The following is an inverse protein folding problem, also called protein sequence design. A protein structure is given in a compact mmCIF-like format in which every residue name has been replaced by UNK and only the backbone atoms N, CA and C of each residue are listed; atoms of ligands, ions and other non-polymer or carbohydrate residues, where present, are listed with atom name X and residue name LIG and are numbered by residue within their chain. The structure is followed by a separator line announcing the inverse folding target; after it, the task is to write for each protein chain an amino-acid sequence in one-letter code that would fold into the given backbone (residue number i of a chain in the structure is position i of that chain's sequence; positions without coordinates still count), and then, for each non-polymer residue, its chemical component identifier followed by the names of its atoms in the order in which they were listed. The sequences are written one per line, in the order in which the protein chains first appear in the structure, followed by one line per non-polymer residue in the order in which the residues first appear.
data_IF_189408196068
#
_entry.id   IF_189408196068
#
_cell.length_a   1.000
_cell.length_b   1.000
_cell.length_c   1.000
_cell.angle_alpha   90.00
_cell.angle_beta   90.00
_cell.angle_gamma   90.00
#
_symmetry.space_group_name_H-M   'P 1'
#
loop_
_entity.id
_entity.type
_entity.pdbx_description
1 polymer ?
#
# COMPACT_ATOMS: atom_id res chain seq x y z
N UNK A 1 -1.42 39.73 -3.78
CA UNK A 1 -1.01 38.07 -3.32
C UNK A 1 -0.01 37.67 -3.19
N UNK A 2 0.75 37.04 -1.92
CA UNK A 2 1.77 36.75 -1.88
C UNK A 2 2.58 35.62 -3.12
N UNK A 3 3.73 35.80 -3.19
CA UNK A 3 4.51 34.86 -4.02
C UNK A 3 4.39 33.31 -3.83
N UNK A 4 3.77 32.94 -2.31
CA UNK A 4 3.42 31.63 -1.93
C UNK A 4 2.29 31.55 -2.60
N UNK A 5 1.26 31.88 -2.61
CA UNK A 5 -0.33 32.11 -2.85
C UNK A 5 -0.40 31.27 -4.46
N UNK A 6 0.61 32.72 -5.02
CA UNK A 6 0.66 31.99 -6.75
C UNK A 6 1.33 30.58 -6.68
N UNK A 7 1.98 30.49 -6.19
CA UNK A 7 2.85 29.06 -6.51
C UNK A 7 2.18 28.05 -6.03
N UNK A 8 1.57 28.27 -4.96
CA UNK A 8 -0.34 26.88 -4.51
C UNK A 8 -0.88 26.94 -5.72
N UNK A 9 -1.40 27.73 -6.10
CA UNK A 9 -2.35 28.00 -7.12
C UNK A 9 -2.25 27.32 -8.36
N UNK A 10 -0.57 27.47 -8.98
CA UNK A 10 0.29 27.50 -10.14
C UNK A 10 -0.18 25.57 -9.62
N UNK A 11 0.44 25.34 -8.52
CA UNK A 11 0.45 23.91 -8.31
C UNK A 11 -0.53 23.08 -8.06
N UNK A 12 -1.53 23.44 -7.98
CA UNK A 12 -3.41 23.24 -7.88
C UNK A 12 -3.93 23.17 -9.21
N UNK A 13 -3.53 23.80 -10.03
CA UNK A 13 -3.97 24.47 -11.47
C UNK A 13 -2.97 23.33 -12.20
N UNK A 14 -1.86 22.78 -12.15
CA UNK A 14 -1.06 21.76 -12.81
C UNK A 14 -1.49 20.37 -12.35
N UNK A 15 -2.05 19.81 -11.27
CA UNK A 15 -2.64 18.76 -10.34
C UNK A 15 -4.07 18.96 -11.32
N UNK A 16 -4.88 19.13 -11.86
CA UNK A 16 -6.32 19.25 -12.48
C UNK A 16 -6.02 19.29 -13.58
N UNK A 17 -4.72 19.61 -14.30
CA UNK A 17 -4.29 19.18 -15.90
C UNK A 17 -4.14 18.01 -16.12
N UNK A 18 -3.40 17.11 -15.29
CA UNK A 18 -2.91 15.78 -15.24
C UNK A 18 -3.96 15.13 -15.83
N UNK A 19 -3.97 13.94 -16.95
CA UNK A 19 -5.30 13.04 -17.27
C UNK A 19 -5.87 12.45 -15.83
N UNK A 20 -7.20 12.66 -16.44
CA UNK A 20 -7.84 11.26 -15.50
C UNK A 20 -7.26 10.29 -14.36
N UNK A 21 -6.78 9.60 -15.74
CA UNK A 21 -6.32 8.02 -15.50
C UNK A 21 -5.43 8.56 -14.55
N UNK A 22 -4.43 9.40 -14.47
CA UNK A 22 -3.17 9.59 -13.67
C UNK A 22 -3.30 9.93 -12.29
N UNK A 23 -4.61 11.25 -12.36
CA UNK A 23 -4.91 10.99 -10.88
C UNK A 23 -5.72 10.14 -10.48
N UNK A 24 -6.55 8.83 -10.96
CA UNK A 24 -7.25 7.65 -10.82
C UNK A 24 -5.60 7.10 -9.95
N UNK A 25 -4.52 7.09 -10.66
CA UNK A 25 -3.23 6.19 -10.02
C UNK A 25 -2.81 6.84 -9.26
N UNK A 26 -3.22 8.24 -8.86
CA UNK A 26 -2.50 8.76 -7.85
C UNK A 26 -3.43 8.63 -6.24
N UNK A 27 -4.81 8.90 -6.59
CA UNK A 27 -5.52 8.46 -5.78
C UNK A 27 -5.07 6.77 -4.86
N UNK A 28 -4.81 5.66 -5.67
CA UNK A 28 -4.34 4.93 -5.53
C UNK A 28 -2.92 4.64 -4.54
N UNK A 29 -2.42 5.61 -5.36
CA UNK A 29 -0.61 5.44 -4.37
C UNK A 29 -0.90 6.40 -2.79
N UNK A 30 -2.19 7.35 -2.81
CA UNK A 30 -2.27 7.89 -1.50
C UNK A 30 -2.94 6.65 -0.64
N UNK A 31 -3.92 6.15 -1.42
CA UNK A 31 -4.41 4.77 -0.23
C UNK A 31 -3.47 3.94 0.13
N UNK A 32 -2.55 3.94 -0.74
CA UNK A 32 -1.47 2.36 -0.34
C UNK A 32 -0.46 2.82 0.21
N UNK A 33 -0.44 3.96 0.25
CA UNK A 33 0.33 5.50 1.21
C UNK A 33 0.23 5.25 2.52
N UNK A 34 -1.50 5.52 2.83
CA UNK A 34 -1.96 5.43 4.04
C UNK A 34 -1.71 4.07 5.24
N UNK A 35 -2.76 3.00 4.09
CA UNK A 35 -3.00 2.16 4.40
C UNK A 35 -1.73 0.92 4.55
N UNK A 36 -0.73 1.01 3.74
CA UNK A 36 0.52 -0.10 3.58
C UNK A 36 1.86 0.59 3.97
N UNK A 37 1.98 1.80 3.79
CA UNK A 37 2.92 2.55 4.26
C UNK A 37 2.85 3.34 5.65
N UNK A 38 1.80 3.76 6.28
CA UNK A 38 1.24 3.95 7.16
C UNK A 38 0.69 3.11 8.37
N UNK A 39 -0.06 2.75 8.52
CA UNK A 39 -1.30 1.89 9.08
C UNK A 39 -0.54 0.61 9.49
N UNK A 40 -0.12 -0.05 8.17
CA UNK A 40 0.00 -1.65 8.26
C UNK A 40 1.64 -1.74 9.06
N UNK A 41 2.45 -0.92 8.46
CA UNK A 41 3.50 -0.48 9.18
C UNK A 41 4.20 -0.46 10.55
N UNK A 42 3.21 0.39 11.13
CA UNK A 42 3.25 0.86 12.57
C UNK A 42 2.79 -0.79 13.32
N UNK A 43 1.40 -1.27 12.56
CA UNK A 43 0.60 -1.80 13.46
C UNK A 43 0.81 -3.40 13.10
N UNK A 44 1.93 -3.75 12.51
CA UNK A 44 2.32 -5.31 12.50
C UNK A 44 3.04 -5.97 13.33
N UNK A 45 4.06 -4.64 13.67
CA UNK A 45 5.33 -4.66 14.64
C UNK A 45 4.43 -4.93 16.11
N UNK A 46 3.63 -4.21 16.51
CA UNK A 46 3.19 -4.53 17.63
C UNK A 46 1.85 -5.51 17.82
N UNK A 47 1.07 -5.75 16.99
CA UNK A 47 0.37 -7.44 16.79
C UNK A 47 1.36 -8.44 17.25
N UNK A 48 2.44 -8.44 16.35
CA UNK A 48 3.40 -9.87 16.51
C UNK A 48 3.69 -9.96 18.08
N UNK A 49 4.26 -8.96 18.50
CA UNK A 49 5.28 -8.29 19.98
C UNK A 49 3.52 -9.05 20.93
N UNK A 50 2.25 -8.49 20.85
CA UNK A 50 1.04 -9.31 21.78
C UNK A 50 0.51 -10.15 21.38
N UNK A 51 0.92 -11.29 20.24
CA UNK A 51 0.81 -12.65 20.06
C UNK A 51 2.03 -13.40 20.45
N UNK A 52 2.81 -12.44 21.09
CA UNK A 52 3.74 -13.50 21.56
C UNK A 52 5.00 -13.57 20.97
N UNK A 53 5.31 -12.97 20.00
CA UNK A 53 6.36 -12.97 18.91
C UNK A 53 7.64 -12.24 19.79
N UNK A 54 8.86 -12.75 19.28
CA UNK A 54 10.01 -11.86 19.85
C UNK A 54 10.48 -11.05 18.63
N UNK A 55 11.49 -10.37 18.94
CA UNK A 55 12.20 -9.42 18.22
C UNK A 55 13.21 -9.92 16.83
N UNK A 56 13.25 -11.95 17.43
CA UNK A 56 14.37 -12.38 16.48
C UNK A 56 12.79 -12.75 15.20
N UNK A 57 11.80 -13.16 15.78
CA UNK A 57 10.65 -13.74 15.05
C UNK A 57 10.61 -12.64 14.02
N UNK A 58 10.40 -11.25 14.36
CA UNK A 58 9.93 -9.76 13.70
C UNK A 58 11.16 -9.75 12.24
N UNK A 59 12.27 -9.62 12.95
CA UNK A 59 13.52 -9.96 11.75
C UNK A 59 13.20 -10.84 11.14
N UNK A 60 12.81 -12.44 11.17
CA UNK A 60 12.82 -13.47 9.87
C UNK A 60 11.28 -12.87 9.41
N UNK A 61 10.36 -12.33 10.07
CA UNK A 61 9.12 -12.05 9.51
C UNK A 61 9.23 -10.96 8.07
N UNK A 62 10.35 -9.99 8.60
CA UNK A 62 10.39 -8.60 7.55
C UNK A 62 11.72 -9.26 6.71
N UNK A 63 12.81 -9.88 6.86
CA UNK A 63 13.72 -10.51 6.15
C UNK A 63 12.78 -11.75 4.58
N UNK A 64 12.28 -12.17 5.14
CA UNK A 64 11.01 -12.74 4.55
C UNK A 64 10.17 -12.31 3.20
N UNK A 65 9.68 -10.77 3.97
CA UNK A 65 8.75 -10.01 2.83
C UNK A 65 10.35 -9.43 1.70
N UNK A 66 11.05 -9.05 2.48
CA UNK A 66 12.41 -8.36 1.78
C UNK A 66 12.54 -9.54 0.43
N UNK A 67 12.79 -10.34 0.66
CA UNK A 67 13.35 -11.70 -0.10
C UNK A 67 12.03 -12.37 -0.77
N UNK A 68 10.60 -12.33 -0.42
CA UNK A 68 9.89 -12.76 -1.47
C UNK A 68 9.32 -11.12 -2.35
N UNK A 69 9.65 -9.54 -1.90
CA UNK A 69 9.49 -8.56 -2.93
C UNK A 69 10.73 -8.80 -3.99
N UNK A 70 12.31 -9.01 -3.63
CA UNK A 70 13.16 -9.02 -4.28
C UNK A 70 12.86 -10.00 -5.77
N UNK A 71 12.45 -11.30 -5.10
CA UNK A 71 11.80 -12.15 -6.01
C UNK A 71 11.35 -12.70 -7.11
N UNK A 72 10.08 -11.65 -6.46
CA UNK A 72 8.64 -11.19 -7.20
C UNK A 72 8.92 -10.15 -7.87
N UNK A 73 9.64 -9.18 -7.94
CA UNK A 73 10.36 -8.15 -8.79
C UNK A 73 10.87 -8.13 -10.34
N UNK A 74 11.06 -9.52 -10.33
CA UNK A 74 11.52 -9.88 -11.45
C UNK A 74 10.21 -10.05 -12.77
N UNK A 75 9.38 -11.41 -12.06
CA UNK A 75 8.09 -11.95 -13.09
C UNK A 75 7.60 -10.61 -12.67
N UNK A 76 7.17 -9.85 -11.95
CA UNK A 76 6.08 -8.71 -11.99
C UNK A 76 6.88 -7.59 -13.13
N UNK A 77 8.16 -7.53 -13.06
CA UNK A 77 8.84 -7.05 -14.71
C UNK A 77 8.09 -7.64 -16.15
N UNK A 78 8.65 -8.95 -16.08
CA UNK A 78 8.55 -9.84 -17.47
C UNK A 78 6.94 -9.23 -17.64
N UNK A 79 5.73 -9.51 -16.83
CA UNK A 79 4.19 -9.70 -16.71
C UNK A 79 3.95 -8.25 -16.98
N UNK A 80 4.76 -7.12 -16.46
CA UNK A 80 3.97 -6.52 -16.89
C UNK A 80 4.19 -5.65 -17.85
N UNK A 81 5.40 -5.63 -18.97
CA UNK A 81 6.19 -5.61 -20.64
C UNK A 81 5.10 -6.41 -21.61
N UNK A 82 4.93 -7.83 -20.77
CA UNK A 82 4.26 -8.46 -22.07
C UNK A 82 2.73 -8.08 -21.95
N UNK A 83 2.17 -8.06 -21.16
CA UNK A 83 0.40 -7.91 -20.84
C UNK A 83 -0.21 -6.43 -20.42
N UNK A 84 1.12 -5.25 -20.42
CA UNK A 84 0.22 -4.04 -20.27
C UNK A 84 0.86 -3.84 -18.77
N UNK A 85 1.19 -2.82 -18.14
CA UNK A 85 1.56 -2.22 -16.73
C UNK A 85 0.27 -2.02 -15.73
N UNK A 86 -1.22 -1.84 -16.26
CA UNK A 86 -2.30 -1.53 -15.35
C UNK A 86 -3.02 -3.16 -14.57
N UNK A 87 -2.72 -4.51 -15.79
CA UNK A 87 -3.50 -5.44 -15.42
C UNK A 87 -2.18 -6.27 -13.63
N UNK A 88 -1.05 -6.33 -13.92
CA UNK A 88 -0.44 -6.37 -12.81
C UNK A 88 -0.50 -5.51 -11.83
N UNK A 89 -0.95 -4.49 -11.69
CA UNK A 89 -0.87 -3.79 -10.60
C UNK A 89 -1.66 -4.06 -9.68
N UNK A 90 -3.59 -4.03 -10.83
CA UNK A 90 -4.67 -4.49 -10.30
C UNK A 90 -4.26 -5.44 -9.41
N UNK A 91 -3.65 -6.92 -10.02
CA UNK A 91 -3.62 -8.30 -9.37
C UNK A 91 -2.75 -8.14 -8.00
N UNK A 92 -1.74 -7.29 -8.46
CA UNK A 92 -0.78 -7.15 -7.09
C UNK A 92 -2.07 -6.55 -6.54
N UNK A 93 -2.64 -5.37 -6.17
CA UNK A 93 -3.24 -4.67 -4.79
C UNK A 93 -4.21 -5.28 -5.05
N UNK A 94 -4.70 -6.61 -5.24
CA UNK A 94 -5.58 -7.13 -4.81
C UNK A 94 -5.35 -8.50 -3.78
N UNK A 95 -4.02 -8.85 -4.27
CA UNK A 95 -3.02 -9.48 -3.40
C UNK A 95 -2.36 -9.01 -2.35
N UNK A 96 -2.23 -8.25 -2.19
CA UNK A 96 -1.31 -7.26 -1.17
C UNK A 96 -2.70 -7.19 -0.41
N UNK A 97 -3.85 -6.80 -0.43
CA UNK A 97 -4.96 -6.84 0.30
C UNK A 97 -5.64 -7.94 0.82
N UNK A 98 -5.52 -8.93 0.22
CA UNK A 98 -5.66 -10.25 1.03
C UNK A 98 -4.56 -10.92 1.44
N UNK A 99 -3.41 -10.80 1.01
CA UNK A 99 -2.47 -10.39 2.35
C UNK A 99 -2.10 -9.93 3.55
N UNK A 100 -2.70 -8.72 3.22
CA UNK A 100 -2.72 -7.47 4.67
C UNK A 100 -4.11 -8.35 5.73
N UNK A 101 -4.96 -8.77 5.30
CA UNK A 101 -6.18 -8.68 5.71
C UNK A 101 -6.50 -10.23 6.16
N UNK A 102 -5.30 -11.60 5.48
CA UNK A 102 -5.25 -12.64 6.02
C UNK A 102 -4.27 -12.41 7.25
N UNK A 103 -3.27 -11.41 7.20
CA UNK A 103 -2.49 -11.78 8.32
C UNK A 103 -2.56 -10.88 10.06
N UNK A 104 -4.11 -9.78 9.32
CA UNK A 104 -4.48 -9.54 10.25
C UNK A 104 -5.78 -10.79 11.39
N UNK A 105 -5.74 -11.72 10.33
CA UNK A 105 -6.70 -12.68 11.31
C UNK A 105 -5.96 -14.07 12.03
N UNK A 106 -4.41 -13.93 11.93
CA UNK A 106 -3.85 -14.24 12.78
C UNK A 106 -4.08 -14.74 14.34
N UNK A 107 -4.80 -14.00 15.17
CA UNK A 107 -5.31 -14.46 16.47
C UNK A 107 -6.36 -15.79 16.35
N UNK A 108 -7.16 -15.76 15.31
CA UNK A 108 -7.93 -16.57 14.98
C UNK A 108 -7.33 -18.12 14.45
N UNK A 109 -5.96 -18.20 14.31
CA UNK A 109 -5.32 -18.91 13.53
C UNK A 109 -5.13 -19.91 14.82
N UNK A 110 -5.13 -21.61 14.86
CA UNK A 110 -4.49 -22.13 15.89
C UNK A 110 -3.02 -21.91 16.31
N UNK A 111 -2.47 -22.16 17.35
CA UNK A 111 -1.35 -21.70 17.56
C UNK A 111 -0.07 -22.51 17.03
N UNK A 112 -0.15 -23.84 16.46
CA UNK A 112 0.46 -24.46 15.88
C UNK A 112 0.92 -24.48 14.57
N UNK A 113 -0.21 -23.23 13.93
CA UNK A 113 0.04 -23.44 12.30
C UNK A 113 0.13 -21.55 12.22
N UNK A 114 0.09 -20.69 13.48
CA UNK A 114 0.60 -19.08 13.26
C UNK A 114 1.89 -18.98 12.72
N UNK A 115 2.54 -19.63 13.39
CA UNK A 115 3.70 -19.25 12.59
C UNK A 115 3.99 -19.67 11.49
N UNK A 116 3.97 -20.26 10.45
CA UNK A 116 3.85 -20.75 8.87
C UNK A 116 2.62 -20.07 8.20
N UNK A 117 1.21 -19.73 8.68
CA UNK A 117 0.45 -18.69 8.11
C UNK A 117 1.11 -17.16 7.84
N UNK A 118 1.82 -16.82 8.97
CA UNK A 118 2.45 -15.48 8.84
C UNK A 118 3.52 -15.28 8.16
N UNK A 119 4.36 -16.38 8.02
CA UNK A 119 5.73 -16.64 6.97
C UNK A 119 5.05 -16.40 5.57
N UNK A 120 4.00 -17.07 5.38
CA UNK A 120 2.69 -17.45 4.12
C UNK A 120 2.64 -15.77 3.68
N UNK A 121 1.63 -15.74 4.47
CA UNK A 121 0.82 -14.52 4.17
C UNK A 121 1.79 -13.37 3.80
N UNK A 122 2.98 -12.96 5.00
CA UNK A 122 3.83 -11.89 4.61
C UNK A 122 4.07 -12.42 3.04
N UNK A 123 5.00 -13.62 2.40
CA UNK A 123 5.45 -13.63 1.59
C UNK A 123 4.55 -13.11 0.42
N UNK A 124 3.18 -13.56 0.61
CA UNK A 124 1.71 -13.63 -0.58
C UNK A 124 1.92 -12.01 -0.95
N UNK A 125 1.78 -10.86 0.25
CA UNK A 125 1.89 -9.99 0.68
C UNK A 125 2.84 -9.05 -0.08
N UNK A 126 3.86 -9.21 0.38
CA UNK A 126 5.16 -8.71 -0.94
C UNK A 126 5.10 -9.18 -2.03
N UNK A 127 4.61 -10.44 -2.45
CA UNK A 127 4.21 -10.53 -3.74
C UNK A 127 3.46 -9.62 -4.77
N UNK A 128 2.58 -9.61 -3.45
CA UNK A 128 1.49 -8.24 -4.61
C UNK A 128 2.40 -7.17 -4.38
N UNK A 129 2.74 -6.47 -3.78
CA UNK A 129 3.64 -5.42 -3.04
C UNK A 129 4.11 -5.19 -4.86
N UNK A 130 5.13 -6.23 -4.99
CA UNK A 130 6.51 -5.97 -5.92
C UNK A 130 5.29 -6.24 -7.22
N UNK A 131 4.40 -6.47 -7.37
CA UNK A 131 3.62 -6.26 -8.85
C UNK A 131 2.88 -5.00 -9.18
N UNK A 132 2.75 -4.80 -7.85
CA UNK A 132 2.07 -3.42 -7.45
C UNK A 132 3.49 -2.33 -8.14
N UNK A 133 4.42 -2.64 -7.28
CA UNK A 133 5.02 -1.03 -7.32
C UNK A 133 5.85 -0.91 -8.44
N UNK A 134 6.43 -2.24 -9.11
CA UNK A 134 7.26 -2.43 -10.04
C UNK A 134 6.73 -1.96 -11.59
N UNK A 135 5.24 -2.11 -11.79
CA UNK A 135 5.02 -1.83 -12.69
C UNK A 135 3.91 -0.57 -12.33
N UNK A 136 3.84 0.26 -11.51
CA UNK A 136 3.54 1.57 -11.30
C UNK A 136 4.32 2.63 -12.00
N UNK A 137 5.64 2.60 -11.51
CA UNK A 137 6.59 3.51 -12.70
C UNK A 137 6.57 3.95 -14.10
N UNK A 138 6.42 2.28 -14.94
CA UNK A 138 6.22 2.31 -16.40
C UNK A 138 4.71 2.68 -17.15
N UNK A 139 3.48 1.93 -15.75
CA UNK A 139 2.20 3.04 -15.99
C UNK A 139 2.38 4.58 -16.06
N UNK A 140 2.96 4.90 -15.19
CA UNK A 140 2.87 6.72 -14.93
C UNK A 140 3.35 6.84 -15.85
N UNK A 141 4.68 6.72 -16.94
CA UNK A 141 5.51 6.96 -17.74
C UNK A 141 4.57 6.92 -18.93
N UNK A 142 3.74 6.33 -19.12
CA UNK A 142 2.78 5.76 -20.49
C UNK A 142 1.83 6.42 -20.35
N UNK A 143 1.19 7.16 -19.37
CA UNK A 143 -0.26 7.83 -18.65
C UNK A 143 0.40 8.95 -18.68
N UNK A 144 1.52 9.67 -18.96
CA UNK A 144 1.45 10.83 -18.61
C UNK A 144 2.45 11.53 -20.19
N UNK A 145 1.78 13.24 -20.36
CA UNK A 145 2.99 13.55 -21.53
C UNK A 145 4.59 14.04 -21.23
N UNK A 146 5.49 14.23 -22.45
CA UNK A 146 6.79 14.53 -21.59
C UNK A 146 6.85 15.53 -20.91
N UNK A 147 5.94 16.71 -20.84
CA UNK A 147 6.04 17.91 -19.78
C UNK A 147 5.29 17.63 -18.91
N UNK A 148 4.15 16.81 -18.51
CA UNK A 148 3.42 16.33 -17.53
C UNK A 148 4.65 15.60 -16.51
N UNK A 149 5.38 15.17 -17.01
CA UNK A 149 5.96 13.40 -16.60
C UNK A 149 6.91 13.72 -15.41
N UNK A 150 7.49 14.76 -15.41
CA UNK A 150 8.52 14.99 -13.84
C UNK A 150 7.43 16.10 -13.23
N UNK A 151 6.76 16.83 -13.19
CA UNK A 151 5.56 16.85 -12.23
C UNK A 151 4.79 15.96 -11.41
N UNK A 152 4.10 14.61 -12.24
CA UNK A 152 3.53 13.70 -11.88
C UNK A 152 4.21 12.65 -10.91
N UNK A 153 5.59 12.46 -11.29
CA UNK A 153 6.42 11.95 -10.64
C UNK A 153 6.96 12.75 -9.54
N UNK A 154 6.98 13.83 -9.31
CA UNK A 154 7.11 15.10 -8.09
C UNK A 154 5.89 14.65 -7.35
N UNK A 155 4.70 14.87 -7.72
CA UNK A 155 3.33 14.55 -7.11
C UNK A 155 3.19 13.31 -5.99
N UNK A 156 4.07 12.38 -6.99
CA UNK A 156 3.87 10.49 -6.56
C UNK A 156 4.94 10.68 -5.58
N UNK A 157 6.15 11.05 -5.92
CA UNK A 157 7.24 11.30 -4.78
C UNK A 157 6.71 11.72 -3.33
N UNK A 158 5.73 12.73 -3.31
CA UNK A 158 5.24 13.63 -1.98
C UNK A 158 4.47 13.14 -1.71
N UNK A 159 3.67 12.61 -2.09
CA UNK A 159 2.40 11.83 -1.79
C UNK A 159 2.14 10.61 -0.83
N UNK A 160 3.15 9.82 -1.53
CA UNK A 160 3.63 8.59 -0.90
C UNK A 160 4.09 8.90 0.69
N UNK A 161 5.09 9.54 0.99
CA UNK A 161 5.40 9.59 2.32
C UNK A 161 4.73 10.61 3.06
N UNK A 162 3.78 11.33 2.54
CA UNK A 162 2.83 12.13 3.12
C UNK A 162 1.55 11.44 4.09
N UNK A 163 1.02 10.57 2.74
CA UNK A 163 0.26 9.30 3.10
C UNK A 163 0.58 8.42 3.94
N UNK A 164 1.94 8.08 4.11
CA UNK A 164 2.43 7.14 5.27
C UNK A 164 2.49 7.93 6.22
N UNK A 165 3.12 9.37 6.42
CA UNK A 165 2.73 9.79 7.60
C UNK A 165 1.32 9.97 8.40
N UNK A 166 0.39 10.46 7.35
CA UNK A 166 -0.68 10.25 7.49
C UNK A 166 -1.21 9.13 8.57
N UNK A 167 -1.38 8.00 7.87
CA UNK A 167 -1.73 6.43 7.89
C UNK A 167 -1.12 6.40 9.36
N UNK A 168 0.25 6.71 9.57
CA UNK A 168 0.79 6.02 10.84
C UNK A 168 0.60 7.31 12.28
N UNK A 169 -0.09 8.53 11.99
CA UNK A 169 -0.95 8.84 12.55
C UNK A 169 -2.62 8.43 13.44
N UNK A 170 -2.86 8.55 12.24
CA UNK A 170 -4.32 7.77 12.15
C UNK A 170 -3.88 6.00 13.13
N UNK A 171 -2.88 5.52 12.70
CA UNK A 171 -2.63 3.62 12.93
C UNK A 171 -2.00 4.19 14.68
N UNK A 172 -1.81 5.36 15.28
CA UNK A 172 -1.21 5.43 16.49
C UNK A 172 -2.76 5.77 17.55
N UNK A 173 -3.59 5.86 16.89
CA UNK A 173 -5.04 6.44 18.08
C UNK A 173 -6.10 5.05 17.72
N UNK A 174 -5.81 4.18 16.66
CA UNK A 174 -6.72 2.96 16.29
C UNK A 174 -6.78 2.08 17.47
N UNK A 175 -5.51 1.65 18.16
CA UNK A 175 -6.07 0.53 19.09
C UNK A 175 -6.39 1.36 20.27
N UNK A 176 -6.16 2.43 20.50
CA UNK A 176 -7.06 3.22 21.65
C UNK A 176 -8.43 3.02 21.41
N UNK A 177 -9.16 3.56 20.30
CA UNK A 177 -10.64 4.16 20.19
C UNK A 177 -11.02 2.56 19.55
N UNK A 178 -10.46 1.41 19.48
CA UNK A 178 -11.05 0.04 19.96
C UNK A 178 -10.91 0.04 20.93
N UNK A 179 -10.05 -0.24 22.10
CA UNK A 179 -10.15 -0.33 23.70
C UNK A 179 -11.31 0.36 24.12
N UNK A 180 -12.13 2.05 24.19
CA UNK A 180 -12.58 2.58 24.06
C UNK A 180 -14.23 2.10 23.77
N UNK A 181 -14.41 1.69 22.59
CA UNK A 181 -15.58 1.52 21.85
C UNK A 181 -15.87 -0.33 21.95
N UNK A 182 -14.59 -1.12 22.17
CA UNK A 182 -15.14 -2.28 21.59
C UNK A 182 -14.65 -3.28 23.45
N UNK A 183 -13.65 -2.58 24.23
CA UNK A 183 -13.52 -2.85 25.42
C UNK A 183 -11.90 -3.97 25.24
N UNK A 184 -11.85 -4.20 24.82
CA UNK A 184 -10.41 -4.99 24.39
C UNK A 184 -9.20 -4.07 25.42
N UNK A 185 -8.56 -4.82 26.51
CA UNK A 185 -7.04 -4.62 26.41
C UNK A 185 -6.28 -4.30 25.96
N UNK A 186 -5.73 -2.87 25.88
CA UNK A 186 -4.21 -2.75 25.13
C UNK A 186 -3.59 -3.43 25.13
N UNK A 187 -3.33 -4.65 25.82
CA UNK A 187 -2.51 -6.08 25.36
C UNK A 187 -3.27 -7.18 24.92
N UNK A 188 -4.34 -6.80 24.74
CA UNK A 188 -5.19 -7.42 23.69
C UNK A 188 -4.87 -8.11 22.04
N UNK A 189 -4.24 -9.06 21.60
CA UNK A 189 -3.50 -9.32 20.38
C UNK A 189 -5.24 -8.62 19.64
N UNK A 190 -6.27 -8.68 20.06
CA UNK A 190 -7.16 -8.54 19.08
C UNK A 190 -7.73 -7.20 18.86
N UNK A 191 -7.33 -6.55 19.86
CA UNK A 191 -7.26 -4.92 20.00
C UNK A 191 -6.76 -4.76 18.41
N UNK A 192 -5.17 -4.87 17.95
CA UNK A 192 -4.45 -4.77 16.66
C UNK A 192 -4.95 -5.34 15.45
N UNK A 193 -5.67 -6.58 15.62
CA UNK A 193 -6.58 -7.03 14.84
C UNK A 193 -7.42 -6.14 13.67
N UNK A 194 -8.81 -5.45 14.13
CA UNK A 194 -9.37 -4.69 13.93
C UNK A 194 -9.04 -3.43 12.76
N UNK A 195 -7.64 -2.77 13.28
CA UNK A 195 -7.17 -1.50 12.37
C UNK A 195 -6.57 -2.19 11.50
N UNK A 196 -5.62 -3.72 11.53
CA UNK A 196 -4.85 -4.24 10.67
C UNK A 196 -6.35 -4.83 9.12
N UNK A 197 -7.44 -5.13 9.65
CA UNK A 197 -8.38 -5.73 8.78
C UNK A 197 -9.09 -4.25 8.02
N UNK A 198 -8.82 -3.32 9.06
CA UNK A 198 -9.62 -2.03 8.38
C UNK A 198 -8.23 -1.05 7.09
N UNK A 199 -7.24 -1.29 7.30
CA UNK A 199 -6.24 -0.85 6.32
C UNK A 199 -6.07 -2.01 5.19
N UNK A 200 -6.62 -3.14 5.84
CA UNK A 200 -7.11 -4.11 3.88
C UNK A 200 -8.06 -3.69 3.45
N UNK A 201 -8.68 -3.66 3.67
CA UNK A 201 -10.78 -2.93 3.39
C UNK A 201 -10.30 -1.59 2.83
N UNK A 202 -9.34 -0.50 3.63
CA UNK A 202 -9.32 0.76 3.22
C UNK A 202 -8.31 0.89 1.79
N UNK A 203 -8.05 -0.06 0.99
CA UNK A 203 -6.84 -0.80 -0.26
C UNK A 203 -7.95 -0.93 -1.29
N UNK A 204 -9.21 -1.22 -0.33
CA UNK A 204 -10.81 -1.32 -2.14
C UNK A 204 -10.96 -0.16 -3.10
N UNK A 205 -10.62 1.17 -2.28
CA UNK A 205 -11.17 2.36 -3.27
C UNK A 205 -9.84 2.12 -4.07
N UNK A 206 -8.65 1.94 -3.62
CA UNK A 206 -7.23 2.23 -4.59
C UNK A 206 -7.79 1.19 -5.49
N UNK A 207 -7.77 -0.01 -5.42
CA UNK A 207 -8.22 -0.83 -6.34
C UNK A 207 -9.33 -0.82 -7.23
N UNK A 208 -10.41 0.05 -7.13
CA UNK A 208 -11.69 0.68 -7.69
C UNK A 208 -11.11 1.73 -8.12
N UNK A 209 -9.85 2.52 -7.89
CA UNK A 209 -9.28 3.67 -8.88
C UNK A 209 -8.82 3.02 -10.09
N UNK A 210 -7.87 2.16 -9.73
CA UNK A 210 -7.07 1.76 -10.66
C UNK A 210 -8.10 0.80 -11.55
N UNK A 211 -8.91 0.14 -11.42
CA UNK A 211 -10.15 -0.46 -12.50
C UNK A 211 -10.51 0.54 -12.98
N UNK A 212 -10.95 1.33 -12.80
CA UNK A 212 -11.62 2.85 -13.38
C UNK A 212 -10.43 3.31 -14.39
N UNK A 213 -9.12 3.19 -14.42
CA UNK A 213 -8.04 3.53 -15.08
C UNK A 213 -8.19 2.46 -16.34
N UNK A 214 -7.63 3.47 -17.91
CA UNK A 214 -7.43 2.93 -18.82
C UNK A 214 -5.86 2.29 -19.17
N UNK A 215 -6.12 1.44 -19.60
CA UNK A 215 -4.17 0.58 -20.15
C UNK A 215 -3.85 1.53 -21.35
N UNK A 216 -2.96 2.44 -21.34
CA UNK A 216 -2.15 3.08 -22.76
C UNK A 216 -1.06 2.68 -22.86
N UNK A 217 -1.08 2.09 -24.15
CA UNK A 217 -0.11 1.69 -24.86
C UNK A 217 0.84 2.18 -25.12
N UNK A 218 1.99 1.87 -25.38
CA UNK A 218 2.98 2.79 -25.32
C UNK A 218 3.81 3.00 -26.43
N UNK A 219 3.29 4.13 -26.50
CA UNK A 219 3.52 4.78 -28.08
C UNK A 219 2.31 5.74 -28.73
N UNK A 220 1.21 5.75 -28.29
CA UNK A 220 0.04 6.76 -28.82
C UNK A 220 0.05 8.12 -28.25
N UNK A 221 1.08 8.64 -27.64
CA UNK A 221 1.30 10.12 -27.15
C UNK A 221 2.29 10.43 -27.81
#
# INVERSE_FOLDING_TARGET
MTAKSAAVAEYIESFFRLSRDVRLFLVSVMVSGVCYMGLYFLLINLYLLRLGYGLEFIGVFVSTGAFSFAISSLPAGIVGRRFGSRRPMIFGMVVLTVGLGMLALTAWVPAAWRTAWLIFFCGLREFGNAFYLVNSTPYLMSATTVEERDFAFSVRGTLTPVAGFLGTLIGGFLPRLSEAYIGWSADDPLNYMVPLLLSSLLLLPGIVALCATREVEAGER
#
